data_IF_716359867747
#
_entry.id   IF_716359867747
#
_cell.length_a   1.000
_cell.length_b   1.000
_cell.length_c   1.000
_cell.angle_alpha   90.00
_cell.angle_beta   90.00
_cell.angle_gamma   90.00
#
_symmetry.space_group_name_H-M   'P 1'
#
loop_
_entity.id
_entity.type
_entity.pdbx_description
1 polymer ?
#
# COMPACT_ATOMS: atom_id res chain seq x y z
N UNK A 1 58.85 31.03 -18.01
CA UNK A 1 57.63 31.48 -18.96
C UNK A 1 57.18 30.50 -19.26
N UNK A 2 57.74 29.90 -20.79
CA UNK A 2 56.91 29.35 -21.85
C UNK A 2 56.32 28.02 -21.02
N UNK A 3 57.28 27.13 -20.24
CA UNK A 3 57.05 25.83 -19.75
C UNK A 3 56.37 26.02 -18.45
N UNK A 4 56.06 27.07 -17.30
CA UNK A 4 55.31 27.33 -16.48
C UNK A 4 54.10 27.97 -16.75
N UNK A 5 53.46 28.46 -17.73
CA UNK A 5 52.27 28.84 -18.30
C UNK A 5 51.47 27.54 -18.78
N UNK A 6 52.91 25.87 -20.00
CA UNK A 6 52.36 24.75 -20.06
C UNK A 6 51.57 24.26 -19.00
N UNK A 7 52.53 23.78 -17.86
CA UNK A 7 52.21 23.52 -16.33
C UNK A 7 51.11 23.80 -15.85
N UNK A 8 50.81 25.16 -15.55
CA UNK A 8 49.79 25.84 -15.07
C UNK A 8 48.23 26.06 -16.09
N UNK A 9 48.75 25.53 -17.16
CA UNK A 9 47.39 25.28 -18.12
C UNK A 9 47.25 23.59 -17.85
N UNK A 10 47.94 22.83 -18.10
CA UNK A 10 47.65 21.00 -17.53
C UNK A 10 46.98 20.78 -16.30
N UNK A 11 47.86 21.35 -15.02
CA UNK A 11 47.07 21.81 -14.07
C UNK A 11 45.28 21.51 -13.62
N UNK A 12 44.86 22.84 -14.33
CA UNK A 12 43.89 23.64 -14.91
C UNK A 12 43.19 22.75 -15.19
N UNK A 13 43.27 21.96 -16.66
CA UNK A 13 42.67 20.92 -16.53
C UNK A 13 42.65 19.65 -16.17
N UNK A 14 43.58 19.31 -14.79
CA UNK A 14 43.16 18.55 -14.32
C UNK A 14 41.92 19.01 -12.99
N UNK A 15 42.39 20.27 -12.62
CA UNK A 15 41.46 20.32 -11.68
C UNK A 15 39.73 20.94 -12.42
N UNK A 16 39.26 21.33 -13.46
CA UNK A 16 38.24 21.46 -14.44
C UNK A 16 37.76 20.00 -14.35
N UNK A 17 38.71 18.79 -14.48
CA UNK A 17 38.21 17.55 -14.90
C UNK A 17 37.94 16.47 -13.81
N UNK A 18 38.41 16.94 -12.69
CA UNK A 18 38.55 16.52 -11.24
C UNK A 18 37.06 16.78 -10.52
N UNK A 19 36.58 18.25 -10.43
CA UNK A 19 35.54 18.76 -10.13
C UNK A 19 34.10 18.48 -11.43
N UNK A 20 34.40 18.19 -12.18
CA UNK A 20 33.61 17.38 -13.09
C UNK A 20 33.28 15.64 -12.61
N UNK A 21 34.57 15.10 -12.52
CA UNK A 21 34.17 14.13 -12.07
C UNK A 21 33.39 13.94 -10.88
N UNK A 22 33.81 14.61 -9.54
CA UNK A 22 33.39 14.90 -8.63
C UNK A 22 31.82 14.84 -8.19
N UNK A 23 31.35 15.77 -9.67
CA UNK A 23 29.99 16.26 -9.73
C UNK A 23 29.28 15.18 -10.14
N UNK A 24 29.64 14.52 -11.26
CA UNK A 24 29.21 13.36 -11.43
C UNK A 24 29.03 11.98 -10.28
N UNK A 25 30.18 11.67 -9.78
CA UNK A 25 29.73 11.11 -8.56
C UNK A 25 28.70 11.57 -7.59
N UNK A 26 29.22 12.46 -7.25
CA UNK A 26 27.78 13.29 -5.99
C UNK A 26 26.58 12.56 -6.69
N UNK A 27 26.13 13.01 -7.85
CA UNK A 27 24.92 12.97 -8.54
C UNK A 27 24.73 11.39 -8.89
N UNK A 28 25.60 10.39 -9.11
CA UNK A 28 25.27 9.68 -9.50
C UNK A 28 25.07 8.69 -7.55
N UNK A 29 25.45 8.62 -6.64
CA UNK A 29 25.75 8.73 -5.37
C UNK A 29 24.07 8.80 -4.86
N UNK A 30 23.54 9.85 -5.19
CA UNK A 30 22.27 10.59 -5.19
C UNK A 30 21.14 9.83 -5.41
N UNK A 31 21.74 9.36 -6.99
CA UNK A 31 20.53 8.51 -7.51
C UNK A 31 20.51 7.29 -6.91
N UNK A 32 21.59 6.75 -6.45
CA UNK A 32 21.77 5.38 -5.54
C UNK A 32 21.31 5.29 -4.67
N UNK A 33 21.33 6.48 -3.70
CA UNK A 33 20.07 6.64 -2.55
C UNK A 33 18.80 6.75 -2.75
N UNK A 34 18.45 7.46 -3.61
CA UNK A 34 16.74 7.61 -4.19
C UNK A 34 16.71 6.23 -4.33
N UNK A 35 17.06 5.35 -4.98
CA UNK A 35 17.03 3.81 -5.72
C UNK A 35 17.02 3.12 -4.26
N UNK A 36 17.91 3.44 -3.27
CA UNK A 36 17.31 1.94 -1.94
C UNK A 36 16.43 2.59 -1.24
N UNK A 37 16.50 4.05 -1.31
CA UNK A 37 15.10 4.02 -0.52
C UNK A 37 13.69 3.37 -0.95
N UNK A 38 13.88 3.72 -2.71
CA UNK A 38 12.74 3.39 -3.08
C UNK A 38 12.03 1.91 -2.99
N UNK A 39 13.47 1.31 -3.32
CA UNK A 39 13.07 -0.54 -3.10
C UNK A 39 13.01 -1.01 -1.93
N UNK A 40 13.67 -0.27 -0.51
CA UNK A 40 13.35 -0.28 0.76
C UNK A 40 12.03 -0.42 0.88
N UNK A 41 11.26 1.06 0.61
CA UNK A 41 9.45 1.00 0.69
C UNK A 41 8.62 0.03 0.05
N UNK A 42 9.40 -0.13 -1.64
CA UNK A 42 8.67 -1.42 -1.91
C UNK A 42 8.94 -2.97 -1.31
N UNK A 43 9.72 -3.20 -0.67
CA UNK A 43 10.38 -4.60 0.11
C UNK A 43 9.32 -4.56 1.33
N UNK A 44 9.37 -3.40 2.23
CA UNK A 44 8.23 -2.85 3.50
C UNK A 44 6.89 -3.45 3.09
N UNK A 45 6.52 -2.75 1.94
CA UNK A 45 5.05 -3.18 1.80
C UNK A 45 5.05 -4.27 1.41
N UNK A 46 5.46 -5.06 0.52
CA UNK A 46 5.30 -6.34 -0.03
C UNK A 46 5.21 -7.30 1.45
N UNK A 47 6.82 -6.82 2.25
CA UNK A 47 6.83 -7.72 3.61
C UNK A 47 5.38 -7.62 4.44
N UNK A 48 4.48 -6.40 4.49
CA UNK A 48 3.49 -6.36 5.17
C UNK A 48 2.15 -6.64 4.94
N UNK A 49 2.37 -7.30 3.25
CA UNK A 49 1.06 -7.84 2.52
C UNK A 49 0.96 -9.26 3.10
N UNK A 50 2.24 -9.80 3.08
CA UNK A 50 2.78 -11.13 3.50
C UNK A 50 2.51 -11.39 4.81
N UNK A 51 2.85 -10.76 5.69
CA UNK A 51 2.54 -10.29 7.40
C UNK A 51 0.96 -10.41 7.30
N UNK A 52 0.19 -9.18 7.17
CA UNK A 52 -1.23 -9.66 7.06
C UNK A 52 -1.68 -10.68 6.27
N UNK A 53 -1.01 -11.28 5.43
CA UNK A 53 -1.76 -12.50 4.88
C UNK A 53 -1.47 -13.59 6.09
N UNK A 54 -0.76 -13.73 6.94
CA UNK A 54 -0.36 -14.78 7.97
C UNK A 54 -1.20 -14.56 8.49
N UNK A 55 -1.47 -12.96 9.22
CA UNK A 55 -2.47 -12.39 10.42
C UNK A 55 -3.75 -12.74 9.94
N UNK A 56 -4.14 -12.71 8.90
CA UNK A 56 -5.48 -12.87 8.38
C UNK A 56 -5.78 -14.98 8.37
N UNK A 57 -5.28 -15.41 7.98
CA UNK A 57 -5.39 -16.84 8.08
C UNK A 57 -5.23 -17.58 9.13
N UNK A 58 -4.60 -17.09 10.39
CA UNK A 58 -5.11 -17.08 11.76
C UNK A 58 -6.26 -16.80 12.46
N UNK A 59 -6.99 -15.81 12.01
CA UNK A 59 -7.97 -15.28 11.78
C UNK A 59 -9.17 -15.63 10.86
N UNK A 60 -9.02 -16.82 10.32
CA UNK A 60 -9.76 -17.47 9.47
C UNK A 60 -11.26 -17.14 10.21
N UNK A 61 -11.39 -18.08 11.16
CA UNK A 61 -12.71 -18.35 11.74
C UNK A 61 -13.45 -17.09 12.56
N UNK A 62 -12.59 -16.06 12.38
CA UNK A 62 -13.33 -14.67 13.32
C UNK A 62 -13.83 -13.97 11.90
N UNK A 63 -14.00 -14.54 10.82
CA UNK A 63 -13.69 -13.64 9.86
C UNK A 63 -15.09 -14.38 8.84
N UNK A 64 -15.02 -15.52 9.39
CA UNK A 64 -16.49 -16.39 8.93
C UNK A 64 -17.58 -15.74 9.21
N UNK A 65 -17.59 -15.80 11.24
CA UNK A 65 -18.11 -15.77 11.72
C UNK A 65 -18.50 -14.04 11.46
N UNK A 66 -18.21 -13.31 10.96
CA UNK A 66 -17.85 -12.11 10.76
C UNK A 66 -18.61 -11.83 9.33
N UNK A 67 -18.53 -12.78 8.68
CA UNK A 67 -19.17 -12.90 6.96
C UNK A 67 -20.76 -13.41 7.41
N UNK A 68 -20.90 -14.61 8.00
CA UNK A 68 -22.00 -14.91 8.56
C UNK A 68 -22.95 -14.08 9.35
N UNK A 69 -22.47 -12.89 10.19
CA UNK A 69 -23.52 -12.21 10.85
C UNK A 69 -23.72 -10.98 9.51
N UNK A 70 -22.65 -10.88 8.42
CA UNK A 70 -23.04 -9.40 7.64
C UNK A 70 -24.03 -10.01 6.67
N UNK A 71 -24.37 -11.19 6.62
CA UNK A 71 -25.44 -11.98 5.48
C UNK A 71 -26.72 -11.71 6.08
N UNK A 72 -26.95 -12.00 7.78
CA UNK A 72 -28.44 -11.96 8.50
C UNK A 72 -28.40 -10.57 8.56
N UNK A 73 -27.70 -9.79 8.63
CA UNK A 73 -27.88 -8.10 8.80
C UNK A 73 -28.65 -7.60 7.35
N UNK A 74 -30.40 -7.10 7.78
CA UNK A 74 -30.71 -6.91 6.50
C UNK A 74 -30.70 -4.74 6.10
N UNK A 75 -30.25 -3.97 6.83
CA UNK A 75 -30.24 -2.70 7.10
C UNK A 75 -28.70 -2.24 6.84
N UNK A 76 -28.45 -1.29 6.25
CA UNK A 76 -27.43 -1.21 5.58
C UNK A 76 -26.55 -0.74 6.62
N UNK A 77 -26.91 0.43 7.67
CA UNK A 77 -26.23 1.01 8.51
C UNK A 77 -26.25 0.01 9.83
N UNK A 78 -26.75 -1.36 9.92
CA UNK A 78 -26.13 -2.45 10.64
C UNK A 78 -24.79 -3.21 10.25
N UNK A 79 -25.17 -2.99 8.77
CA UNK A 79 -23.92 -4.19 8.50
C UNK A 79 -22.80 -3.05 8.54
N UNK A 80 -22.90 -1.90 8.46
CA UNK A 80 -21.92 -0.92 7.76
C UNK A 80 -20.96 -0.55 9.73
N UNK A 81 -21.92 -0.77 10.99
CA UNK A 81 -21.68 -0.95 11.89
C UNK A 81 -20.84 -2.11 12.66
N UNK A 82 -21.72 -3.09 11.53
CA UNK A 82 -20.94 -4.66 11.97
C UNK A 82 -19.38 -4.62 11.59
N UNK A 83 -18.98 -3.93 10.31
CA UNK A 83 -17.81 -3.77 9.67
C UNK A 83 -16.96 -3.46 10.19
N UNK A 84 -17.75 -1.99 11.19
CA UNK A 84 -16.18 -0.96 11.76
C UNK A 84 -16.50 -1.83 13.01
N UNK A 85 -16.84 -2.38 13.72
CA UNK A 85 -17.06 -2.90 15.18
C UNK A 85 -15.22 -4.22 14.62
N UNK A 86 -15.93 -4.64 14.03
CA UNK A 86 -14.89 -6.24 13.25
C UNK A 86 -13.30 -5.52 12.95
N UNK A 87 -13.68 -4.48 12.51
CA UNK A 87 -12.31 -4.27 11.77
C UNK A 87 -11.31 -3.01 12.86
N UNK A 88 -12.01 -2.61 13.85
CA UNK A 88 -11.82 -1.72 15.15
C UNK A 88 -11.21 -2.76 16.11
N UNK A 89 -11.80 -4.25 16.30
CA UNK A 89 -10.97 -5.27 16.76
C UNK A 89 -9.95 -5.66 16.42
N UNK A 90 -9.79 -5.81 15.36
CA UNK A 90 -8.48 -6.05 14.49
C UNK A 90 -7.60 -5.10 14.39
N UNK A 91 -8.11 -3.82 14.72
CA UNK A 91 -7.21 -2.86 14.38
C UNK A 91 -6.49 -3.04 16.17
N UNK A 92 -7.01 -3.00 17.10
CA UNK A 92 -6.19 -2.75 18.46
C UNK A 92 -5.64 -3.89 18.92
N UNK A 93 -5.76 -5.38 18.38
CA UNK A 93 -4.89 -6.56 18.27
C UNK A 93 -3.84 -6.95 17.76
N UNK A 94 -3.87 -6.11 16.18
CA UNK A 94 -2.55 -5.60 15.30
C UNK A 94 -1.33 -6.00 16.45
N UNK A 95 -1.46 -4.50 16.88
CA UNK A 95 -0.10 -3.77 17.93
C UNK A 95 0.16 -4.88 19.09
N UNK A 96 -0.85 -5.53 19.45
CA UNK A 96 -0.41 -6.69 20.78
C UNK A 96 0.23 -8.03 20.18
N UNK A 97 0.31 -8.76 18.75
CA UNK A 97 0.41 -9.58 18.28
C UNK A 97 2.15 -9.42 18.01
N UNK A 98 2.86 -10.67 18.23
CA UNK A 98 4.10 -11.12 18.18
C UNK A 98 4.71 -10.43 17.01
N UNK A 99 4.48 -10.65 15.88
CA UNK A 99 4.54 -10.36 14.70
C UNK A 99 4.61 -8.84 14.66
N UNK A 100 4.24 -8.02 15.32
CA UNK A 100 3.32 -6.80 14.95
C UNK A 100 3.74 -5.58 16.22
N UNK A 101 4.48 -6.30 17.11
CA UNK A 101 4.42 -5.39 18.47
C UNK A 101 5.96 -4.82 18.38
N UNK A 102 6.62 -4.46 17.24
CA UNK A 102 7.67 -3.52 17.01
C UNK A 102 7.86 -3.28 15.23
N UNK A 103 6.80 -3.27 15.34
CA UNK A 103 6.33 -2.65 13.68
C UNK A 103 6.52 -1.14 14.27
N UNK A 104 7.24 -0.26 13.00
CA UNK A 104 7.10 1.02 13.50
C UNK A 104 5.59 1.26 13.19
N UNK A 105 5.38 2.96 13.44
CA UNK A 105 3.75 3.27 13.45
C UNK A 105 3.36 3.33 11.31
N UNK A 106 3.96 3.79 10.62
CA UNK A 106 3.76 3.67 9.03
C UNK A 106 3.69 2.81 8.96
N UNK A 107 4.15 0.93 9.00
CA UNK A 107 3.71 0.16 8.72
C UNK A 107 2.60 -0.60 9.20
N UNK A 108 2.13 -0.25 10.59
CA UNK A 108 1.22 -0.30 11.27
C UNK A 108 -0.13 -0.08 10.64
N UNK A 109 0.01 1.50 9.99
CA UNK A 109 -0.85 1.88 9.58
C UNK A 109 -1.44 1.80 7.96
N UNK A 110 -0.04 1.12 7.42
CA UNK A 110 -0.24 -0.03 5.90
C UNK A 110 -1.09 -1.40 6.02
N UNK A 111 -0.73 -1.67 7.26
CA UNK A 111 -1.15 -3.07 7.70
C UNK A 111 -2.90 -3.12 7.92
N UNK A 112 -3.17 -1.87 8.70
CA UNK A 112 -4.37 -1.72 8.93
C UNK A 112 -5.15 -1.57 6.99
N UNK A 113 -4.08 -0.61 6.66
CA UNK A 113 -5.29 -0.33 5.08
C UNK A 113 -5.02 -1.74 4.81
N UNK A 114 -4.25 -3.13 4.76
CA UNK A 114 -4.16 -3.62 4.14
C UNK A 114 -4.76 -4.70 4.61
N UNK A 115 -5.85 -4.64 5.84
CA UNK A 115 -6.52 -5.41 6.81
C UNK A 115 -7.93 -5.35 5.88
N UNK A 116 -8.25 -3.84 6.31
CA UNK A 116 -9.54 -3.38 5.29
C UNK A 116 -9.61 -3.86 4.36
N UNK A 117 -8.49 -3.69 3.12
CA UNK A 117 -8.97 -4.28 1.65
C UNK A 117 -9.13 -5.47 1.52
N UNK A 118 -8.56 -6.20 2.34
CA UNK A 118 -8.78 -7.83 2.76
C UNK A 118 -10.71 -8.16 2.72
N UNK A 119 -10.95 -7.75 3.92
CA UNK A 119 -12.32 -7.42 4.53
C UNK A 119 -12.80 -7.03 3.66
N UNK A 120 -13.08 -6.02 2.89
CA UNK A 120 -13.84 -5.36 1.82
C UNK A 120 -13.80 -6.05 0.73
N UNK A 121 -12.99 -6.95 0.15
CA UNK A 121 -13.33 -8.09 -0.82
C UNK A 121 -13.85 -9.16 -0.25
N UNK A 122 -14.10 -9.66 0.68
CA UNK A 122 -14.62 -10.54 0.73
C UNK A 122 -16.38 -10.30 0.96
N UNK A 123 -16.44 -9.17 1.38
CA UNK A 123 -18.09 -8.37 1.19
C UNK A 123 -18.81 -7.88 0.41
N UNK A 124 -17.53 -7.57 -0.14
CA UNK A 124 -18.14 -6.27 -1.61
C UNK A 124 -19.18 -7.07 -2.68
N UNK A 125 -19.24 -7.93 -3.14
CA UNK A 125 -20.14 -8.89 -3.57
C UNK A 125 -21.36 -8.68 -3.03
N UNK A 126 -21.51 -9.01 -1.49
CA UNK A 126 -22.52 -9.35 -0.70
C UNK A 126 -23.25 -7.90 -0.38
N UNK A 127 -22.19 -7.05 -0.40
CA UNK A 127 -22.46 -5.74 -0.12
C UNK A 127 -23.14 -4.59 -1.56
N UNK A 128 -22.72 -4.50 -2.53
CA UNK A 128 -22.78 -4.27 -3.40
C UNK A 128 -24.05 -5.08 -4.22
N UNK A 129 -23.79 -5.90 -3.91
CA UNK A 129 -24.91 -7.14 -5.34
C UNK A 129 -25.66 -8.01 -4.23
N UNK A 130 -26.59 -7.67 -3.40
CA UNK A 130 -27.35 -8.60 -2.66
C UNK A 130 -28.21 -9.54 -3.51
N UNK A 131 -29.26 -8.98 -4.42
CA UNK A 131 -29.79 -9.54 -5.34
C UNK A 131 -28.86 -10.63 -6.35
N UNK A 132 -27.46 -10.45 -6.39
CA UNK A 132 -26.40 -10.42 -7.20
C UNK A 132 -27.03 -10.31 -9.14
N UNK A 133 -27.12 -11.02 -9.80
CA UNK A 133 -27.90 -11.20 -11.48
C UNK A 133 -28.82 -10.24 -10.72
N UNK A 134 -29.59 -9.78 -10.37
CA UNK A 134 -30.97 -9.17 -10.53
C UNK A 134 -30.40 -7.49 -10.49
N UNK A 135 -29.15 -7.37 -9.49
CA UNK A 135 -28.87 -5.98 -9.37
C UNK A 135 -28.11 -5.50 -10.23
N UNK A 136 -26.53 -6.65 -11.77
CA UNK A 136 -25.83 -6.45 -12.12
C UNK A 136 -26.85 -6.13 -13.12
N UNK A 137 -27.94 -6.79 -13.76
CA UNK A 137 -29.31 -6.79 -14.67
C UNK A 137 -29.49 -5.38 -14.74
N UNK A 138 -29.51 -5.12 -13.56
CA UNK A 138 -30.09 -3.54 -13.33
C UNK A 138 -29.14 -2.38 -13.86
N UNK A 139 -28.15 -2.62 -12.97
CA UNK A 139 -26.70 -2.22 -13.73
C UNK A 139 -26.50 -1.61 -15.24
N UNK A 140 -26.54 -3.01 -15.73
CA UNK A 140 -26.04 -2.88 -17.20
C UNK A 140 -27.66 -2.19 -18.20
N UNK A 141 -28.95 -2.13 -17.53
CA UNK A 141 -29.70 -1.83 -17.79
C UNK A 141 -29.96 -0.16 -17.90
N UNK A 142 -29.11 0.66 -16.61
CA UNK A 142 -29.12 2.23 -16.04
C UNK A 142 -28.85 3.05 -17.33
N UNK A 143 -27.13 2.42 -17.71
CA UNK A 143 -26.89 3.31 -18.93
C UNK A 143 -27.64 3.43 -20.41
N UNK A 144 -28.55 2.91 -20.55
CA UNK A 144 -29.49 2.63 -21.73
C UNK A 144 -30.34 3.90 -21.34
N UNK A 145 -30.97 4.09 -20.49
CA UNK A 145 -32.21 5.07 -19.73
C UNK A 145 -31.74 6.36 -20.20
N UNK A 146 -30.36 6.43 -20.52
CA UNK A 146 -29.76 8.20 -20.36
C UNK A 146 -29.31 8.75 -22.03
N UNK A 147 -29.67 7.47 -22.80
CA UNK A 147 -29.27 7.37 -24.31
C UNK A 147 -30.97 7.61 -25.02
N UNK A 148 -31.95 7.24 -24.65
CA UNK A 148 -33.09 7.82 -25.14
C UNK A 148 -34.18 9.15 -24.61
N UNK A 149 -33.20 10.20 -23.80
CA UNK A 149 -33.94 11.40 -23.91
C UNK A 149 -33.24 12.72 -24.86
#
# INVERSE_FOLDING_TARGET
MREEYRKRSSYLLYLQQSRITLLRLSTYVDKLIQRIQRDKALVEECLVEVLVRFYMENKDQQLKRFLQEFVILNAQDEKTDCLLRTLAGMYNRLPLSSMWQSAPPHLIAYARKTIERVVMAQIHALAFYPNLDADRHRDEKLPLLYFDC
#
